data_IF_997653675304
#
_entry.id   IF_997653675304
#
_cell.length_a   1.000
_cell.length_b   1.000
_cell.length_c   1.000
_cell.angle_alpha   90.00
_cell.angle_beta   90.00
_cell.angle_gamma   90.00
#
_symmetry.space_group_name_H-M   'P 1'
#
loop_
_entity.id
_entity.type
_entity.pdbx_description
1 polymer ?
#
# COMPACT_ATOMS: atom_id res chain seq x y z
N UNK A 1 -13.07 -13.19 -6.66
CA UNK A 1 -13.16 -12.07 -6.99
C UNK A 1 -11.84 -11.76 -5.98
N UNK A 2 -10.65 -10.44 -5.89
CA UNK A 2 -10.16 -10.08 -4.77
C UNK A 2 -10.74 -8.98 -3.91
N UNK A 3 -10.58 -9.21 -2.67
CA UNK A 3 -11.24 -8.46 -1.74
C UNK A 3 -11.37 -7.04 -1.63
N UNK A 4 -10.02 -6.13 -2.59
CA UNK A 4 -10.34 -4.62 -2.41
C UNK A 4 -9.64 -4.19 -4.04
N UNK A 5 -10.82 -5.44 -4.77
CA UNK A 5 -10.92 -4.87 -6.14
C UNK A 5 -11.66 -3.54 -6.57
N UNK A 6 -10.38 -2.38 -6.72
CA UNK A 6 -11.51 -1.14 -7.04
C UNK A 6 -11.27 -0.35 -5.64
N UNK A 7 -10.51 -0.62 -4.84
CA UNK A 7 -10.24 0.32 -4.26
C UNK A 7 -8.65 0.96 -3.99
N UNK A 8 -9.19 2.55 -3.76
CA UNK A 8 -7.73 3.15 -4.13
C UNK A 8 -7.17 3.35 -2.39
N UNK A 9 -6.04 3.17 -2.33
CA UNK A 9 -5.66 3.39 -0.96
C UNK A 9 -4.23 4.08 -0.74
N UNK A 10 -4.39 5.32 -0.39
CA UNK A 10 -3.01 5.95 0.09
C UNK A 10 -2.34 5.39 1.63
N UNK A 11 -1.15 4.97 1.33
CA UNK A 11 -0.05 4.52 2.26
C UNK A 11 1.08 5.56 2.64
N UNK A 12 0.83 5.60 3.62
CA UNK A 12 2.11 6.21 4.54
C UNK A 12 3.36 5.56 5.12
N UNK A 13 4.38 6.08 5.25
CA UNK A 13 5.81 5.63 6.04
C UNK A 13 6.07 4.27 5.80
N UNK A 14 6.40 4.64 4.59
CA UNK A 14 6.79 2.92 3.78
C UNK A 14 8.37 3.68 3.55
N UNK A 15 9.60 3.61 4.61
CA UNK A 15 10.85 3.50 4.11
C UNK A 15 11.51 3.07 3.71
N UNK A 16 11.38 1.45 3.75
CA UNK A 16 11.83 0.49 3.26
C UNK A 16 11.39 -1.06 2.82
N UNK A 17 11.40 -2.19 2.17
CA UNK A 17 10.89 -3.17 2.07
C UNK A 17 11.04 -3.86 3.25
N UNK A 18 11.30 -3.43 4.47
CA UNK A 18 11.47 -4.30 5.84
C UNK A 18 10.10 -3.11 6.87
N UNK A 19 9.67 -2.33 6.21
CA UNK A 19 8.95 -1.06 6.70
C UNK A 19 7.04 -2.56 6.96
N UNK A 20 6.54 -2.02 8.26
CA UNK A 20 5.04 -2.51 8.24
C UNK A 20 4.24 -1.98 7.32
N UNK A 21 4.45 -0.60 6.83
CA UNK A 21 3.26 0.08 5.96
C UNK A 21 3.51 -0.71 4.58
N UNK A 22 4.75 -1.19 4.46
CA UNK A 22 5.04 -1.98 2.85
C UNK A 22 4.43 -3.41 3.43
N UNK A 23 4.50 -4.17 4.29
CA UNK A 23 3.66 -5.67 4.33
C UNK A 23 2.30 -5.15 4.24
N UNK A 24 1.74 -4.27 4.58
CA UNK A 24 0.34 -3.54 4.31
C UNK A 24 0.26 -3.45 2.90
N UNK A 25 0.88 -2.29 2.28
CA UNK A 25 0.50 -2.31 0.70
C UNK A 25 0.80 -3.67 -0.13
N UNK A 26 2.00 -4.51 0.16
CA UNK A 26 1.88 -5.62 0.01
C UNK A 26 0.82 -6.49 -0.32
N UNK A 27 0.22 -6.76 1.14
CA UNK A 27 -1.35 -7.77 0.75
C UNK A 27 -1.86 -6.70 0.68
N UNK A 28 -2.23 -5.48 0.31
CA UNK A 28 -3.67 -4.92 -0.27
C UNK A 28 -3.42 -5.37 -1.57
N UNK A 29 -2.08 -4.96 -2.59
CA UNK A 29 -1.97 -4.92 -3.61
C UNK A 29 -2.15 -6.40 -4.23
N UNK A 30 -1.85 -7.33 -3.65
CA UNK A 30 -2.09 -8.93 -3.45
C UNK A 30 -3.88 -8.77 -3.95
N UNK A 31 -4.31 -7.88 -3.20
CA UNK A 31 -6.08 -8.06 -3.04
C UNK A 31 -6.86 -7.58 -3.94
N UNK A 32 -5.78 -6.10 -5.25
CA UNK A 32 -6.21 -5.90 -6.25
C UNK A 32 -6.93 -4.74 -5.69
N UNK A 33 -6.16 -3.72 -5.00
CA UNK A 33 -6.09 -2.46 -4.17
C UNK A 33 -5.02 -1.56 -5.80
N UNK A 34 -5.61 -0.59 -5.71
CA UNK A 34 -4.88 1.05 -6.34
C UNK A 34 -3.91 1.12 -4.91
N UNK A 35 -2.91 1.17 -5.37
CA UNK A 35 -2.04 2.08 -4.20
C UNK A 35 -1.81 3.83 -4.64
N UNK A 36 -1.51 4.24 -3.25
CA UNK A 36 -0.56 5.70 -3.84
C UNK A 36 0.10 5.79 -2.61
N UNK A 37 1.13 6.81 -2.53
CA UNK A 37 2.55 6.16 -1.21
C UNK A 37 2.75 8.16 -1.36
N UNK A 38 3.19 8.34 -0.19
CA UNK A 38 3.61 9.68 0.41
C UNK A 38 5.21 9.59 0.99
N UNK A 39 5.85 10.36 0.85
CA UNK A 39 7.42 10.19 1.42
C UNK A 39 7.27 11.31 2.23
N UNK A 40 8.22 11.29 2.99
CA UNK A 40 8.35 12.43 4.17
C UNK A 40 9.45 13.33 3.52
N UNK A 41 9.41 14.48 3.45
CA UNK A 41 10.11 15.11 2.34
C UNK A 41 9.94 15.82 1.11
N UNK A 42 8.96 14.88 0.79
CA UNK A 42 8.06 15.97 -0.20
C UNK A 42 6.59 16.78 0.65
#
# INVERSE_FOLDING_TARGET
MSFLTGKKILITGVLSNRSIAYGIAKACHQQGAELAFSYVGE
#
